data_IF_333626718226
#
_entry.id   IF_333626718226
#
_cell.length_a   1.000
_cell.length_b   1.000
_cell.length_c   1.000
_cell.angle_alpha   90.00
_cell.angle_beta   90.00
_cell.angle_gamma   90.00
#
_symmetry.space_group_name_H-M   'P 1'
#
loop_
_entity.id
_entity.type
_entity.pdbx_description
1 polymer ?
#
# COMPACT_ATOMS: atom_id res chain seq x y z
N UNK A 1 5.82 9.44 15.74
CA UNK A 1 5.83 7.98 16.04
C UNK A 1 6.19 7.51 14.42
N UNK A 2 7.46 6.53 14.14
CA UNK A 2 7.73 6.07 12.82
C UNK A 2 6.23 5.42 12.02
N UNK A 3 6.40 5.41 11.35
CA UNK A 3 5.33 4.65 10.18
C UNK A 3 5.64 3.33 10.29
N UNK A 4 6.66 2.88 10.63
CA UNK A 4 6.84 1.37 10.68
C UNK A 4 6.56 1.01 11.99
N UNK A 5 6.59 1.64 13.09
CA UNK A 5 5.93 1.06 14.38
C UNK A 5 4.48 1.21 14.19
N UNK A 6 3.40 1.93 13.51
CA UNK A 6 1.99 2.04 13.03
C UNK A 6 1.94 1.10 12.57
N UNK A 7 2.47 0.32 11.35
CA UNK A 7 2.45 -0.74 10.46
C UNK A 7 2.14 -1.94 11.58
N UNK A 8 3.01 -2.22 12.27
CA UNK A 8 3.14 -3.31 12.83
C UNK A 8 2.13 -3.15 13.72
N UNK A 9 1.88 -2.17 14.47
CA UNK A 9 0.74 -2.34 15.56
C UNK A 9 -0.45 -2.44 14.46
N UNK A 10 -0.77 -2.13 13.43
CA UNK A 10 -1.55 -2.35 12.36
C UNK A 10 -2.10 -3.39 11.74
N UNK A 11 -0.99 -4.28 11.58
CA UNK A 11 -0.78 -5.84 11.37
C UNK A 11 -1.83 -6.93 12.20
N UNK A 12 -1.19 -6.41 13.40
CA UNK A 12 -1.57 -6.89 15.12
C UNK A 12 -2.62 -7.15 15.13
N UNK A 13 -2.94 -5.87 15.02
CA UNK A 13 -4.52 -5.57 15.23
C UNK A 13 -5.26 -6.19 14.26
N UNK A 14 -5.25 -6.12 12.76
CA UNK A 14 -5.96 -6.57 11.64
C UNK A 14 -6.51 -8.25 11.79
N UNK A 15 -4.77 -8.66 12.54
CA UNK A 15 -5.35 -10.04 12.77
C UNK A 15 -5.72 -10.60 13.72
N UNK A 16 -6.21 -9.70 14.44
CA UNK A 16 -7.31 -10.16 15.65
C UNK A 16 -8.52 -10.14 15.51
N UNK A 17 -8.70 -8.66 15.08
CA UNK A 17 -10.14 -7.99 14.90
C UNK A 17 -11.21 -7.56 13.18
N UNK A 18 -10.04 -8.45 12.32
CA UNK A 18 -10.32 -8.33 10.87
C UNK A 18 -9.59 -9.10 10.19
N UNK A 19 -9.11 -10.47 10.35
CA UNK A 19 -8.60 -11.48 9.85
C UNK A 19 -8.80 -11.94 8.36
N UNK A 20 -10.41 -11.85 8.27
CA UNK A 20 -10.69 -11.57 6.30
C UNK A 20 -9.46 -10.48 5.87
N UNK A 21 -9.97 -9.43 5.98
CA UNK A 21 -9.19 -8.56 5.83
C UNK A 21 -7.61 -8.23 5.88
N UNK A 22 -7.00 -8.58 6.71
CA UNK A 22 -5.52 -8.88 6.68
C UNK A 22 -5.29 -10.35 5.61
N UNK A 23 -6.42 -11.34 5.66
CA UNK A 23 -5.69 -12.37 4.41
C UNK A 23 -5.71 -11.66 2.86
N UNK A 24 -6.28 -10.44 2.74
CA UNK A 24 -6.35 -9.47 1.30
C UNK A 24 -5.17 -8.90 1.40
N UNK A 25 -4.17 -8.63 2.02
CA UNK A 25 -2.79 -7.82 2.29
C UNK A 25 -2.18 -8.80 1.30
N UNK A 26 -2.05 -7.98 0.21
CA UNK A 26 -0.50 -8.44 -0.90
C UNK A 26 0.79 -8.12 -0.30
N UNK A 27 1.83 -9.41 -0.62
CA UNK A 27 3.10 -9.35 -0.50
C UNK A 27 3.58 -8.08 -0.82
N UNK A 28 4.56 -7.67 0.26
CA UNK A 28 5.64 -6.42 0.18
C UNK A 28 5.68 -6.53 -1.07
N UNK A 29 6.19 -5.09 -2.42
CA UNK A 29 6.75 -4.93 -3.32
C UNK A 29 8.12 -4.81 -2.99
N UNK A 30 9.03 -5.50 -3.99
CA UNK A 30 9.81 -5.62 -4.21
C UNK A 30 10.57 -4.01 -4.74
N UNK A 31 11.92 -4.03 -4.28
CA UNK A 31 12.69 -2.98 -4.50
C UNK A 31 12.46 -2.66 -5.90
N UNK A 32 12.89 -3.28 -7.12
CA UNK A 32 12.69 -3.10 -8.40
C UNK A 32 11.68 -2.42 -8.70
N UNK A 33 10.58 -3.03 -8.14
CA UNK A 33 9.47 -2.03 -7.96
C UNK A 33 9.23 -1.09 -7.67
N UNK A 34 9.36 -0.46 -6.33
CA UNK A 34 9.86 0.87 -6.45
C UNK A 34 10.47 1.64 -7.39
N UNK A 35 11.67 1.55 -7.90
CA UNK A 35 12.77 1.97 -8.86
C UNK A 35 11.72 2.26 -10.28
N UNK A 36 10.99 0.86 -10.62
CA UNK A 36 10.29 1.52 -11.39
C UNK A 36 9.53 2.11 -11.47
N UNK A 37 8.51 2.27 -10.18
CA UNK A 37 7.34 3.27 -10.38
C UNK A 37 8.15 4.72 -9.84
N UNK A 38 9.10 4.68 -9.01
CA UNK A 38 10.46 5.75 -9.25
C UNK A 38 10.42 6.61 -10.62
N UNK A 39 11.01 5.70 -11.42
CA UNK A 39 11.28 6.20 -12.83
C UNK A 39 9.79 6.28 -13.97
N UNK A 40 8.80 5.97 -13.27
CA UNK A 40 7.80 6.50 -14.61
C UNK A 40 6.96 7.31 -14.01
N UNK A 41 7.57 7.85 -12.37
CA UNK A 41 6.87 9.12 -11.84
C UNK A 41 7.96 10.42 -12.23
N UNK A 42 9.26 9.98 -12.51
CA UNK A 42 10.58 10.73 -12.53
C UNK A 42 10.80 11.46 -11.44
N UNK A 43 10.32 10.82 -10.30
CA UNK A 43 10.96 10.96 -8.93
C UNK A 43 10.59 9.97 -7.79
N UNK A 44 11.73 9.84 -6.82
CA UNK A 44 11.62 8.79 -5.75
C UNK A 44 9.99 8.98 -5.35
N UNK A 45 9.60 8.00 -4.75
CA UNK A 45 8.61 8.03 -3.82
C UNK A 45 8.42 8.17 -2.35
N UNK A 46 7.71 9.33 -1.72
CA UNK A 46 8.38 9.51 -0.44
C UNK A 46 8.90 8.47 0.59
N UNK A 47 9.77 8.56 1.51
CA UNK A 47 10.10 7.55 2.20
C UNK A 47 9.11 6.81 3.19
N UNK A 48 8.34 7.49 3.52
CA UNK A 48 7.40 6.55 4.53
C UNK A 48 5.95 6.00 2.85
N UNK A 49 5.71 6.61 1.87
CA UNK A 49 5.38 5.89 0.85
C UNK A 49 5.73 4.18 0.55
N UNK A 50 7.36 4.61 0.61
CA UNK A 50 8.46 3.44 0.10
C UNK A 50 8.27 2.21 1.42
N UNK A 51 8.30 2.61 2.50
CA UNK A 51 7.94 1.61 3.83
C UNK A 51 6.63 1.37 3.41
N UNK A 52 5.48 2.25 3.39
CA UNK A 52 3.87 1.51 3.26
C UNK A 52 4.07 0.14 2.23
N UNK A 53 4.74 0.31 1.17
CA UNK A 53 4.80 -0.41 0.43
C UNK A 53 5.60 -1.68 0.13
N UNK A 54 7.15 -1.07 0.31
CA UNK A 54 7.82 -2.30 1.31
C UNK A 54 7.23 -3.04 2.61
N UNK A 55 6.12 -2.46 3.47
CA UNK A 55 5.32 -3.47 4.57
C UNK A 55 4.68 -4.52 3.55
N UNK A 56 3.28 -4.07 2.51
CA UNK A 56 2.05 -4.66 1.70
C UNK A 56 2.05 -3.85 0.33
N UNK A 57 2.07 -4.77 -0.77
CA UNK A 57 2.07 -4.09 -2.04
C UNK A 57 0.03 -4.24 -2.51
N UNK A 58 -0.23 -3.48 -1.48
CA UNK A 58 -1.83 -3.31 -1.24
C UNK A 58 -2.31 -4.06 -1.14
N UNK A 59 -3.66 -4.57 -1.60
CA UNK A 59 -4.78 -5.68 -1.12
C UNK A 59 -4.94 -6.65 -2.83
N UNK A 60 -5.07 -7.63 -2.76
CA UNK A 60 -5.58 -8.72 -3.43
C UNK A 60 -6.98 -9.33 -3.84
N UNK A 61 -7.48 -8.65 -3.02
CA UNK A 61 -8.92 -9.00 -3.29
C UNK A 61 -9.63 -8.00 -3.53
N UNK A 62 -11.27 -8.10 -4.56
CA UNK A 62 -11.83 -6.89 -4.94
C UNK A 62 -12.78 -6.78 -4.04
N UNK A 63 -12.77 -7.70 -2.84
CA UNK A 63 -14.17 -7.41 -1.64
C UNK A 63 -13.63 -7.94 -0.66
N UNK A 64 -13.83 -7.41 0.50
CA UNK A 64 -13.27 -7.47 1.60
C UNK A 64 -12.28 -6.85 2.30
N UNK A 65 -11.69 -6.19 1.11
CA UNK A 65 -10.28 -6.23 1.40
C UNK A 65 -10.03 -4.69 2.34
N UNK A 66 -8.60 -5.02 2.79
CA UNK A 66 -8.01 -3.83 3.98
C UNK A 66 -8.66 -2.17 3.15
N UNK A 67 -9.50 -1.37 4.06
CA UNK A 67 -9.57 0.08 3.45
C UNK A 67 -8.92 0.61 4.68
N UNK A 68 -8.03 1.88 4.22
CA UNK A 68 -7.10 2.80 5.36
C UNK A 68 -7.97 3.80 5.43
N UNK A 69 -9.28 3.92 5.04
CA UNK A 69 -10.28 4.66 5.08
C UNK A 69 -11.52 4.59 4.45
N UNK A 70 -12.88 5.23 4.86
CA UNK A 70 -14.16 4.50 4.18
C UNK A 70 -13.78 5.05 2.86
N UNK A 71 -13.98 4.28 2.21
CA UNK A 71 -13.85 3.79 0.29
C UNK A 71 -12.80 4.23 -0.47
N UNK A 72 -11.46 4.37 0.54
CA UNK A 72 -10.22 4.51 0.01
C UNK A 72 -9.68 2.72 0.14
N UNK A 73 -9.48 2.29 -0.55
CA UNK A 73 -8.41 1.24 -0.75
C UNK A 73 -6.65 0.93 -0.73
N UNK A 74 -6.40 0.44 -0.11
CA UNK A 74 -5.08 0.15 -0.07
C UNK A 74 -4.65 -0.48 -1.78
N UNK A 75 -4.40 0.30 -2.39
CA UNK A 75 -3.78 0.09 -4.48
C UNK A 75 -2.45 -0.76 -4.41
N UNK A 76 -2.50 -1.91 -5.05
CA UNK A 76 -1.28 -2.12 -5.61
C UNK A 76 -0.39 -1.39 -6.33
N UNK A 77 0.82 -0.77 -6.36
CA UNK A 77 1.37 -0.08 -7.13
C UNK A 77 1.48 -0.41 -8.52
N UNK A 78 1.09 -2.11 -9.06
CA UNK A 78 1.04 -2.29 -10.46
C UNK A 78 -0.59 -2.11 -10.95
N UNK A 79 -1.45 -1.92 -10.19
CA UNK A 79 -3.03 -1.25 -10.87
C UNK A 79 -2.96 -0.32 -12.34
N UNK A 80 -4.01 -0.97 -12.97
CA UNK A 80 -4.20 0.35 -13.88
C UNK A 80 -4.92 2.24 -13.35
N UNK A 81 -4.44 2.12 -12.40
CA UNK A 81 -4.96 2.93 -11.36
C UNK A 81 -3.28 3.68 -10.71
N UNK A 82 -1.88 3.89 -12.37
CA UNK A 82 -1.33 5.01 -12.31
C UNK A 82 -2.40 6.23 -12.81
N UNK A 83 -3.22 6.44 -11.86
CA UNK A 83 -4.74 7.45 -11.77
C UNK A 83 -3.79 8.55 -11.19
N UNK A 84 -2.64 8.78 -10.78
CA UNK A 84 -2.35 9.90 -10.42
C UNK A 84 -1.62 10.88 -11.03
N UNK A 85 -2.16 11.26 -12.20
CA UNK A 85 -2.29 12.23 -13.60
C UNK A 85 -3.03 13.06 -12.80
N UNK A 86 -3.63 13.49 -12.05
CA UNK A 86 -4.86 14.28 -11.71
C UNK A 86 -4.19 15.19 -10.29
N UNK A 87 -3.02 15.06 -9.67
CA UNK A 87 -2.62 16.17 -8.19
C UNK A 87 -1.61 16.72 -8.91
N UNK A 88 -1.41 17.26 -9.65
CA UNK A 88 -0.99 18.23 -10.48
C UNK A 88 -1.72 19.44 -11.39
N UNK A 89 -2.15 19.91 -10.23
CA UNK A 89 -2.73 21.76 -10.73
C UNK A 89 -2.58 22.12 -9.15
#
# INVERSE_FOLDING_TARGET
MSITVALVKLERWLRVHAPANAATLAPAATLDRLDHTASVFGRPLPADVQRLYLWHDGTTAAVDRFEISPSRYFLPLAGPALRWSYAGD
#
